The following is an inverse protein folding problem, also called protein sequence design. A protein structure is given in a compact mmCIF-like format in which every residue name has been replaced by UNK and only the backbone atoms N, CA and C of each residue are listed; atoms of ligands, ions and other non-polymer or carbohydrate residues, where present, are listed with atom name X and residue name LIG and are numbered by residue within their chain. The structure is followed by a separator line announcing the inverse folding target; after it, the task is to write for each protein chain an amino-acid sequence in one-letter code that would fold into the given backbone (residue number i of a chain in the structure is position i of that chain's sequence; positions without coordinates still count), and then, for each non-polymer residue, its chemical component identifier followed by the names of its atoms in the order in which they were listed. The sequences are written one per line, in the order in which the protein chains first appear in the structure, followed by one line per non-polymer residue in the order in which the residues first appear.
data_IF_670022632663
#
_entry.id   IF_670022632663
#
_cell.length_a   1.000
_cell.length_b   1.000
_cell.length_c   1.000
_cell.angle_alpha   90.00
_cell.angle_beta   90.00
_cell.angle_gamma   90.00
#
_symmetry.space_group_name_H-M   'P 1'
#
loop_
_entity.id
_entity.type
_entity.pdbx_description
1 polymer ?
#
# COMPACT_ATOMS: atom_id res chain seq x y z
N UNK A 1 31.82 -0.74 -28.45
CA UNK A 1 31.18 -1.56 -28.58
C UNK A 1 30.10 -1.50 -26.76
N UNK A 2 29.24 -1.26 -27.15
CA UNK A 2 28.45 -1.61 -25.94
C UNK A 2 27.34 -1.81 -25.79
N UNK A 3 27.45 -2.90 -24.65
CA UNK A 3 25.89 -4.04 -24.86
C UNK A 3 25.26 -3.19 -23.54
N UNK A 4 24.43 -2.70 -23.88
CA UNK A 4 23.19 -2.53 -22.82
C UNK A 4 22.34 -4.06 -22.43
N UNK A 5 22.70 -4.19 -21.29
CA UNK A 5 22.30 -5.29 -20.56
C UNK A 5 20.69 -4.96 -20.67
N UNK A 6 19.65 -5.63 -21.04
CA UNK A 6 18.21 -5.41 -20.28
C UNK A 6 17.69 -6.77 -19.58
N UNK A 7 17.59 -6.49 -18.94
CA UNK A 7 16.98 -7.15 -17.46
C UNK A 7 15.30 -7.56 -18.02
N UNK A 8 15.26 -8.76 -18.58
CA UNK A 8 14.00 -9.14 -18.79
C UNK A 8 13.29 -9.79 -17.56
N UNK A 9 12.58 -9.37 -16.42
CA UNK A 9 12.04 -9.86 -15.21
C UNK A 9 10.21 -9.90 -15.89
N UNK A 10 9.94 -11.19 -16.14
CA UNK A 10 8.63 -11.15 -16.43
C UNK A 10 7.83 -10.81 -17.11
N UNK A 11 8.26 -10.71 -18.02
CA UNK A 11 7.11 -9.60 -19.50
C UNK A 11 6.51 -8.95 -19.24
N UNK A 12 7.13 -7.63 -18.65
CA UNK A 12 6.63 -6.26 -18.79
C UNK A 12 7.61 -5.58 -19.35
N UNK A 13 7.83 -4.99 -19.90
CA UNK A 13 8.69 -3.81 -20.80
C UNK A 13 8.73 -2.79 -19.79
N UNK A 14 10.21 -2.30 -19.74
CA UNK A 14 10.71 -0.99 -18.41
C UNK A 14 9.40 0.04 -19.52
N UNK A 15 9.17 0.07 -20.42
CA UNK A 15 8.81 1.20 -21.58
C UNK A 15 7.20 1.17 -20.89
N UNK A 16 6.54 0.40 -20.85
CA UNK A 16 4.91 -0.02 -20.24
C UNK A 16 4.51 0.57 -19.07
N UNK A 17 5.62 0.84 -17.99
CA UNK A 17 5.78 1.18 -16.62
C UNK A 17 5.25 2.84 -16.84
N UNK A 18 5.01 3.45 -18.04
CA UNK A 18 5.22 4.62 -18.57
C UNK A 18 3.64 4.84 -18.81
N UNK A 19 2.57 4.19 -18.58
CA UNK A 19 1.18 4.48 -19.07
C UNK A 19 0.61 4.74 -17.66
N UNK A 20 -0.04 5.62 -17.24
CA UNK A 20 -0.05 6.97 -16.36
C UNK A 20 -0.04 6.20 -14.77
N UNK A 21 0.41 7.15 -14.34
CA UNK A 21 -0.06 6.90 -12.68
C UNK A 21 -1.26 7.36 -12.32
N UNK A 22 -2.62 7.20 -13.09
CA UNK A 22 -3.41 8.04 -12.84
C UNK A 22 -4.84 6.65 -11.90
N UNK A 23 -4.50 5.72 -11.87
CA UNK A 23 -5.39 4.22 -11.17
C UNK A 23 -4.59 4.00 -9.82
N UNK A 24 -3.80 4.10 -9.18
CA UNK A 24 -3.27 3.55 -7.58
C UNK A 24 -3.58 5.02 -7.39
N UNK A 25 -4.30 4.94 -6.47
CA UNK A 25 -4.09 5.97 -4.95
C UNK A 25 -3.07 5.77 -4.02
N UNK A 26 -2.66 4.07 -3.82
CA UNK A 26 -1.71 4.21 -2.84
C UNK A 26 -0.63 3.68 -3.56
N UNK A 27 0.48 4.47 -3.40
CA UNK A 27 1.99 3.73 -3.18
C UNK A 27 2.24 2.61 -3.01
N UNK A 28 3.30 1.83 -3.50
CA UNK A 28 3.33 0.14 -3.09
C UNK A 28 3.93 0.11 -1.67
N UNK A 29 4.20 1.08 -0.77
CA UNK A 29 3.96 0.81 0.75
C UNK A 29 3.03 0.58 0.73
N UNK A 30 2.12 1.85 0.40
CA UNK A 30 0.58 2.10 1.59
C UNK A 30 -0.20 0.39 0.70
N UNK A 31 -0.25 -0.24 -0.50
CA UNK A 31 -0.62 -0.77 -0.88
C UNK A 31 -0.31 -2.63 0.09
N UNK A 32 1.35 -2.57 0.27
CA UNK A 32 2.10 -3.90 1.08
C UNK A 32 1.41 -3.57 2.16
N UNK A 33 1.06 -2.48 2.58
CA UNK A 33 0.56 -2.45 4.48
C UNK A 33 -0.93 -2.92 4.61
N UNK A 34 -1.14 -2.45 3.40
CA UNK A 34 -3.37 -2.46 3.35
C UNK A 34 -3.37 -4.46 2.92
N UNK A 35 -2.73 -5.06 2.04
CA UNK A 35 -2.81 -6.30 1.80
C UNK A 35 -2.36 -7.60 2.85
N UNK A 36 -0.81 -6.94 3.72
CA UNK A 36 -1.00 -7.77 4.65
C UNK A 36 -2.10 -7.85 5.90
N UNK A 37 -2.51 -5.80 6.60
CA UNK A 37 -3.49 -6.03 6.99
C UNK A 37 -4.34 -6.98 6.71
N UNK A 38 -5.24 -6.60 5.59
CA UNK A 38 -6.69 -7.48 4.68
C UNK A 38 -6.12 -9.09 5.35
N UNK A 39 -4.90 -9.74 5.56
CA UNK A 39 -5.20 -10.84 5.50
C UNK A 39 -5.23 -11.52 7.43
N UNK A 40 -4.95 -10.10 8.54
CA UNK A 40 -5.41 -10.08 9.54
C UNK A 40 -6.50 -10.31 10.00
N UNK A 41 -7.89 -10.70 9.16
CA UNK A 41 -9.05 -10.43 8.78
C UNK A 41 -9.58 -10.12 9.86
N UNK A 42 -9.21 -8.20 10.41
CA UNK A 42 -9.74 -6.95 11.09
C UNK A 42 -11.19 -7.08 10.93
N UNK A 43 -12.10 -7.61 10.99
CA UNK A 43 -13.53 -7.34 10.32
C UNK A 43 -14.63 -6.69 11.09
N UNK A 44 -13.84 -6.44 12.17
CA UNK A 44 -14.40 -5.59 13.48
C UNK A 44 -14.14 -4.51 13.58
N UNK A 45 -12.93 -4.07 13.01
CA UNK A 45 -12.06 -2.70 13.44
C UNK A 45 -12.54 -2.10 12.80
N UNK A 46 -13.03 -2.07 11.33
CA UNK A 46 -14.00 -0.84 11.00
C UNK A 46 -15.45 -0.21 11.22
N UNK A 47 -15.77 -0.83 12.25
CA UNK A 47 -16.90 -0.34 12.70
C UNK A 47 -16.67 1.25 13.18
N UNK A 48 -15.46 1.73 13.64
CA UNK A 48 -15.76 3.25 13.66
C UNK A 48 -14.81 3.98 12.60
N UNK A 49 -15.96 5.23 12.64
CA UNK A 49 -15.98 6.04 11.23
C UNK A 49 -14.11 6.66 11.80
N UNK A 50 -13.05 6.63 11.04
CA UNK A 50 -12.22 6.88 10.89
C UNK A 50 -11.57 8.01 10.38
N UNK A 51 -11.30 9.40 10.88
CA UNK A 51 -11.17 10.74 9.92
C UNK A 51 -9.93 10.21 8.97
N UNK A 52 -9.91 11.07 7.97
CA UNK A 52 -8.70 10.54 6.89
C UNK A 52 -7.16 11.00 7.04
N UNK A 53 -6.74 10.05 7.11
CA UNK A 53 -5.29 10.68 7.65
C UNK A 53 -4.71 11.66 6.54
N UNK A 54 -3.93 12.68 7.03
CA UNK A 54 -2.93 13.39 5.81
C UNK A 54 -1.95 12.72 5.47
N UNK A 55 -1.76 13.75 4.14
CA UNK A 55 -0.29 11.98 3.67
C UNK A 55 0.78 12.03 4.36
N UNK A 56 1.22 13.41 5.31
CA UNK A 56 2.78 13.25 6.37
C UNK A 56 1.92 12.01 7.23
N UNK A 57 1.11 12.09 7.90
CA UNK A 57 0.35 11.32 9.09
C UNK A 57 0.38 9.82 8.65
N UNK A 58 0.09 9.18 7.28
CA UNK A 58 -0.05 8.23 6.79
C UNK A 58 1.27 7.49 6.58
N UNK A 59 1.80 8.38 5.88
CA UNK A 59 3.35 8.02 5.50
C UNK A 59 4.35 7.77 6.53
N UNK A 60 4.34 8.64 7.55
CA UNK A 60 5.17 8.32 9.14
C UNK A 60 4.38 7.09 9.39
N UNK A 61 2.94 6.55 9.70
CA UNK A 61 2.18 5.62 10.39
C UNK A 61 2.50 4.28 9.31
N UNK A 62 2.57 4.13 7.55
CA UNK A 62 3.23 3.27 7.16
C UNK A 62 4.59 2.58 7.51
N UNK A 63 5.17 3.68 7.23
CA UNK A 63 6.78 3.72 7.88
C UNK A 63 7.14 2.69 8.90
N UNK A 64 6.15 3.42 9.80
CA UNK A 64 6.04 2.79 11.84
C UNK A 64 5.72 1.24 11.85
N UNK A 65 4.45 1.12 11.04
CA UNK A 65 3.82 -0.27 11.04
C UNK A 65 5.01 -1.86 10.02
N UNK A 66 5.42 -0.80 8.89
CA UNK A 66 6.09 -2.04 8.41
C UNK A 66 7.60 -2.28 9.61
N UNK A 67 8.12 -1.07 10.13
CA UNK A 67 9.61 -0.85 10.94
C UNK A 67 9.02 -2.17 12.59
N UNK A 68 8.05 -2.20 12.92
CA UNK A 68 6.92 -2.95 14.03
C UNK A 68 7.10 -4.37 13.19
N UNK A 69 6.81 -4.50 12.16
CA UNK A 69 6.80 -6.24 11.54
C UNK A 69 8.39 -6.12 11.31
N UNK A 70 9.52 -5.60 11.12
CA UNK A 70 10.26 -6.08 10.64
C UNK A 70 11.09 -6.27 12.26
N UNK A 71 10.59 -5.94 13.04
CA UNK A 71 11.39 -6.25 14.90
C UNK A 71 10.36 -7.05 15.61
N UNK A 72 9.67 -7.60 14.50
CA UNK A 72 9.06 -8.92 15.34
C UNK A 72 7.88 -8.60 15.50
N UNK A 73 7.30 -7.54 16.14
CA UNK A 73 5.64 -7.25 16.30
C UNK A 73 4.61 -7.48 14.97
N UNK A 74 4.82 -8.91 14.63
CA UNK A 74 3.96 -9.03 13.12
C UNK A 74 2.70 -9.24 13.15
N UNK A 75 2.05 -8.97 14.54
CA UNK A 75 0.47 -8.57 14.55
C UNK A 75 0.28 -7.47 14.60
N UNK A 76 1.09 -6.44 14.49
CA UNK A 76 0.98 -5.37 14.80
C UNK A 76 -0.15 -4.25 13.89
N UNK A 77 -1.27 -3.58 14.54
CA UNK A 77 -2.36 -2.87 13.59
C UNK A 77 -2.38 -1.82 13.82
N UNK A 78 -2.25 -1.12 13.04
CA UNK A 78 -3.00 0.15 12.51
C UNK A 78 -4.53 0.19 11.84
N UNK A 79 -5.79 0.29 13.12
CA UNK A 79 -7.35 0.79 12.51
C UNK A 79 -7.31 1.66 11.79
N UNK A 80 -6.92 3.22 12.08
CA UNK A 80 -6.68 4.21 11.67
C UNK A 80 -6.41 3.82 9.94
N UNK A 81 -4.81 3.72 10.19
CA UNK A 81 -4.41 3.42 8.71
C UNK A 81 -5.01 2.29 7.97
N UNK A 82 -5.36 1.48 8.43
CA UNK A 82 -6.60 0.61 7.60
C UNK A 82 -7.37 0.71 6.77
N UNK A 83 -8.35 1.80 7.79
CA UNK A 83 -9.52 2.28 7.15
C UNK A 83 -9.49 3.91 6.44
N UNK A 84 -8.23 4.36 6.39
CA UNK A 84 -8.00 5.45 5.31
C UNK A 84 -7.08 4.62 3.72
N UNK A 85 -6.26 3.57 3.94
CA UNK A 85 -6.22 3.06 2.64
C UNK A 85 -6.54 1.93 2.19
N UNK A 86 -7.96 1.42 3.00
CA UNK A 86 -9.30 0.80 2.48
C UNK A 86 -10.24 1.81 1.48
N UNK A 87 -10.02 2.70 2.01
CA UNK A 87 -11.04 4.20 1.50
C UNK A 87 -10.91 4.50 0.21
N UNK A 88 -9.30 4.66 0.43
CA UNK A 88 -8.57 5.15 -1.06
C UNK A 88 -8.20 4.02 -1.80
N UNK A 89 -8.24 2.78 -1.86
CA UNK A 89 -8.27 1.36 -2.65
C UNK A 89 -9.48 1.32 -3.58
N UNK A 90 -11.09 1.35 -2.82
CA UNK A 90 -12.01 2.08 -3.12
C UNK A 90 -12.42 3.02 -3.86
N UNK A 91 -11.77 3.91 -3.82
CA UNK A 91 -12.35 5.14 -4.59
C UNK A 91 -11.27 5.29 -5.84
N UNK A 92 -10.25 4.13 -6.07
CA UNK A 92 -9.38 3.67 -7.21
C UNK A 92 -9.89 3.25 -7.91
N UNK A 93 -11.22 2.87 -8.21
CA UNK A 93 -12.03 1.46 -8.74
C UNK A 93 -13.62 2.33 -8.71
N UNK A 94 -13.89 3.16 -9.55
CA UNK A 94 -15.03 3.20 -9.81
C UNK A 94 -15.41 1.78 -10.81
N UNK A 95 -17.04 1.10 -10.27
CA UNK A 95 -17.14 -0.22 -10.93
C UNK A 95 -18.20 0.68 -12.36
#
# INVERSE_FOLDING_TARGET
MNASVQIVLAGAQLKDLAAPAARSSLTASEFYVLQRLRQLKLTAALRRTHAPLTSEMRKTRVEGLIALWNTGCSKAVDESLYADLERRARQSFPG
#
